data_IF_010170182468
#
_entry.id   IF_010170182468
#
_cell.length_a   1.000
_cell.length_b   1.000
_cell.length_c   1.000
_cell.angle_alpha   90.00
_cell.angle_beta   90.00
_cell.angle_gamma   90.00
#
_symmetry.space_group_name_H-M   'P 1'
#
loop_
_entity.id
_entity.type
_entity.pdbx_description
1 polymer ?
#
# COMPACT_ATOMS: atom_id res chain seq x y z
N UNK A 1 11.31 -12.29 -3.74
CA UNK A 1 10.25 -13.22 -4.61
C UNK A 1 9.32 -13.96 -4.12
N UNK A 2 9.68 -15.09 -4.12
CA UNK A 2 9.02 -16.60 -4.08
C UNK A 2 8.95 -16.47 -2.70
N UNK A 3 9.79 -16.30 -1.13
CA UNK A 3 9.75 -16.42 -0.23
C UNK A 3 8.73 -15.40 0.50
N UNK A 4 8.50 -14.02 -0.14
CA UNK A 4 7.42 -13.09 0.07
C UNK A 4 6.40 -13.69 -0.99
N UNK A 5 5.80 -14.14 -1.59
CA UNK A 5 4.48 -15.17 -2.44
C UNK A 5 3.92 -15.70 -1.49
N UNK A 6 5.19 -16.88 -0.92
CA UNK A 6 4.19 -17.96 -0.29
C UNK A 6 4.02 -17.18 1.19
N UNK A 7 4.42 -15.81 1.50
CA UNK A 7 3.61 -15.32 3.04
C UNK A 7 2.50 -14.24 2.44
N UNK A 8 2.38 -13.87 1.20
CA UNK A 8 1.38 -13.42 0.49
C UNK A 8 1.58 -12.01 0.44
N UNK A 9 2.84 -11.34 0.70
CA UNK A 9 3.25 -10.48 0.31
C UNK A 9 3.52 -9.69 -0.79
N UNK A 10 3.96 -10.72 -1.84
CA UNK A 10 4.35 -10.59 -3.18
C UNK A 10 3.30 -11.35 -4.43
N UNK A 11 2.87 -10.67 -5.17
CA UNK A 11 2.37 -11.66 -6.51
C UNK A 11 3.84 -11.59 -8.07
N UNK A 12 3.90 -12.89 -8.11
CA UNK A 12 5.02 -12.72 -9.33
C UNK A 12 4.46 -13.66 -10.61
N UNK A 13 5.34 -12.64 -11.49
CA UNK A 13 4.90 -13.37 -12.90
C UNK A 13 3.35 -12.45 -13.80
N UNK A 14 3.30 -11.62 -13.29
CA UNK A 14 1.83 -10.91 -13.60
C UNK A 14 2.53 -9.98 -14.94
N UNK A 15 1.39 -10.17 -16.01
CA UNK A 15 1.05 -9.60 -17.12
C UNK A 15 -0.10 -8.26 -17.00
N UNK A 16 0.16 -6.95 -17.51
CA UNK A 16 -0.51 -5.96 -17.22
C UNK A 16 -1.70 -5.99 -18.82
N UNK A 17 -2.88 -5.45 -18.28
CA UNK A 17 -3.20 -4.73 -19.24
C UNK A 17 -4.63 -3.33 -19.02
N UNK A 18 -4.29 -2.54 -19.64
CA UNK A 18 -4.93 -1.17 -19.27
C UNK A 18 -6.46 -1.45 -19.70
N UNK A 19 -7.59 -1.40 -18.76
CA UNK A 19 -9.32 -1.67 -18.76
C UNK A 19 -9.80 -0.55 -18.73
N UNK A 20 -9.37 0.44 -18.37
CA UNK A 20 -10.09 1.71 -18.10
C UNK A 20 -9.14 2.93 -17.56
N UNK A 21 -9.68 4.59 -17.48
CA UNK A 21 -8.90 5.57 -16.78
C UNK A 21 -10.39 6.03 -15.82
N UNK A 22 -10.00 6.57 -14.59
CA UNK A 22 -10.59 7.23 -13.91
C UNK A 22 -10.54 8.68 -12.62
N UNK A 23 -10.91 9.46 -12.70
CA UNK A 23 -9.89 10.44 -12.04
C UNK A 23 -8.68 10.75 -12.43
N UNK A 24 -8.30 10.75 -13.91
CA UNK A 24 -6.88 11.08 -13.94
C UNK A 24 -5.25 9.58 -13.74
N UNK A 25 -6.63 8.79 -13.26
CA UNK A 25 -5.73 7.08 -13.29
C UNK A 25 -6.15 6.29 -14.36
N UNK A 26 -4.93 5.54 -14.63
CA UNK A 26 -4.93 4.62 -15.38
C UNK A 26 -5.75 3.52 -14.61
N UNK A 27 -6.66 2.28 -14.90
CA UNK A 27 -7.24 1.08 -14.57
C UNK A 27 -6.03 0.26 -14.95
N UNK A 28 -5.35 -0.10 -14.23
CA UNK A 28 -4.21 -1.70 -14.93
C UNK A 28 -4.85 -3.13 -14.02
N UNK A 29 -5.53 -4.23 -15.01
CA UNK A 29 -5.57 -4.96 -14.61
C UNK A 29 -4.64 -6.32 -14.61
N UNK A 30 -3.79 -6.88 -13.67
CA UNK A 30 -2.57 -7.01 -13.16
C UNK A 30 -3.30 -8.39 -13.41
N UNK A 31 -3.19 -9.87 -13.66
CA UNK A 31 -3.02 -10.99 -13.76
C UNK A 31 -2.17 -12.13 -14.40
N UNK A 32 -3.22 -13.64 -14.28
CA UNK A 32 -1.66 -14.63 -14.52
C UNK A 32 -3.03 -15.44 -14.52
N UNK A 33 -2.80 -17.06 -15.40
CA UNK A 33 -3.55 -17.95 -15.61
C UNK A 33 -3.94 -18.97 -13.64
N UNK A 34 -2.77 -19.09 -13.14
CA UNK A 34 -2.64 -19.80 -11.90
C UNK A 34 -3.23 -18.56 -10.94
N UNK A 35 -4.25 -19.61 -9.98
CA UNK A 35 -5.02 -18.51 -9.00
C UNK A 35 -3.56 -18.03 -7.78
N UNK A 36 -3.59 -16.99 -7.22
CA UNK A 36 -2.77 -16.46 -5.94
C UNK A 36 -3.57 -16.14 -5.05
N UNK A 37 -2.89 -16.59 -3.17
CA UNK A 37 -3.31 -16.31 -2.20
C UNK A 37 -2.40 -14.88 -1.95
N UNK A 38 -2.96 -14.09 -1.47
CA UNK A 38 -2.26 -12.95 -1.10
C UNK A 38 -2.55 -12.14 0.11
N UNK A 39 -1.76 -11.48 0.96
CA UNK A 39 -2.43 -10.23 1.68
C UNK A 39 -2.95 -9.24 0.98
N UNK A 40 -2.07 -9.01 0.05
CA UNK A 40 -2.98 -7.70 -0.46
C UNK A 40 -3.94 -7.67 -0.76
N UNK A 41 -4.30 -6.32 -0.51
CA UNK A 41 -6.17 -6.01 -0.43
C UNK A 41 -6.44 -4.55 -0.89
N UNK A 42 -7.84 -4.28 -1.00
CA UNK A 42 -8.23 -3.13 -1.93
C UNK A 42 -7.73 -1.85 -0.85
N UNK A 43 -7.13 -0.69 -1.53
CA UNK A 43 -6.92 0.05 -1.39
C UNK A 43 -5.15 0.26 -0.36
N UNK A 44 -4.69 -0.78 -0.53
CA UNK A 44 -3.52 -1.32 -0.61
C UNK A 44 -2.38 -0.25 -1.27
N UNK A 45 -1.21 0.28 -0.76
CA UNK A 45 -0.34 0.80 -1.69
C UNK A 45 0.66 -0.68 -2.01
N UNK A 46 1.20 -0.58 -3.14
CA UNK A 46 1.70 -1.29 -3.67
C UNK A 46 2.54 -0.98 -4.57
N UNK A 47 4.53 -1.64 -5.29
CA UNK A 47 5.01 -1.40 -5.77
C UNK A 47 4.84 -2.58 -7.04
N UNK A 48 4.87 -1.99 -8.30
CA UNK A 48 5.30 -2.80 -9.37
C UNK A 48 6.81 -2.75 -10.20
N UNK A 49 7.08 -3.84 -10.40
CA UNK A 49 8.74 -4.04 -10.28
C UNK A 49 9.07 -5.17 -11.46
N UNK A 50 10.00 -4.80 -12.27
CA UNK A 50 10.37 -6.18 -13.35
C UNK A 50 11.92 -6.03 -12.60
N UNK A 51 12.48 -7.20 -11.99
CA UNK A 51 13.23 -7.98 -11.53
C UNK A 51 13.50 -7.34 -9.83
N UNK A 52 14.01 -6.53 -9.87
CA UNK A 52 14.68 -5.75 -8.39
C UNK A 52 13.75 -4.88 -8.43
N UNK A 53 12.85 -4.87 -6.63
CA UNK A 53 11.83 -4.24 -6.34
C UNK A 53 12.44 -3.03 -5.40
N UNK A 54 13.09 -3.23 -5.09
CA UNK A 54 13.92 -1.56 -4.15
C UNK A 54 14.81 -0.80 -5.34
N UNK A 55 14.32 -1.51 -6.64
CA UNK A 55 14.92 -0.16 -7.26
C UNK A 55 13.64 0.57 -8.63
N UNK A 56 12.69 -0.03 -8.26
CA UNK A 56 11.29 0.46 -8.79
C UNK A 56 10.69 1.70 -8.27
N UNK A 57 9.92 2.47 -8.70
CA UNK A 57 9.30 3.60 -8.16
C UNK A 57 7.48 3.67 -8.94
N UNK A 58 7.50 2.75 -9.71
CA UNK A 58 6.02 2.82 -10.00
C UNK A 58 5.07 1.93 -8.82
N UNK A 59 4.61 2.79 -8.18
CA UNK A 59 3.61 2.95 -7.10
C UNK A 59 2.13 2.91 -7.74
N UNK A 60 1.12 2.27 -7.01
CA UNK A 60 -0.16 2.32 -7.31
C UNK A 60 -1.08 1.63 -5.84
N UNK A 61 -2.04 1.81 -6.14
CA UNK A 61 -3.53 1.76 -5.33
C UNK A 61 -4.02 0.73 -5.78
N UNK A 62 -4.50 -0.54 -4.57
CA UNK A 62 -5.31 -1.63 -5.39
C UNK A 62 -6.61 -0.73 -5.31
N UNK A 63 -7.91 -1.34 -6.50
CA UNK A 63 -8.65 -0.93 -6.56
C UNK A 63 -9.67 -2.29 -6.43
N UNK A 64 -8.77 -3.28 -6.81
CA UNK A 64 -9.82 -4.54 -7.16
C UNK A 64 -9.33 -5.99 -7.20
N UNK A 65 -9.54 -6.78 -6.82
CA UNK A 65 -8.84 -8.37 -6.23
C UNK A 65 -10.23 -9.45 -6.81
N UNK A 66 -9.32 -10.11 -7.50
CA UNK A 66 -9.89 -11.38 -7.91
C UNK A 66 -9.00 -12.50 -7.71
N UNK A 67 -9.58 -14.09 -7.44
CA UNK A 67 -8.38 -15.08 -7.67
C UNK A 67 -7.26 -15.42 -8.41
N UNK A 68 -7.37 -14.30 -9.26
CA UNK A 68 -6.31 -14.53 -10.17
C UNK A 68 -5.80 -13.25 -10.96
N UNK A 69 -6.06 -12.12 -10.65
CA UNK A 69 -6.14 -11.05 -10.91
C UNK A 69 -5.84 -9.81 -9.74
N UNK A 70 -5.74 -8.90 -10.30
CA UNK A 70 -5.60 -7.61 -9.08
C UNK A 70 -5.75 -6.10 -10.40
N UNK A 71 -6.39 -5.06 -10.22
CA UNK A 71 -6.71 -3.74 -10.67
C UNK A 71 -6.03 -2.29 -9.97
N UNK A 72 -5.21 -2.08 -10.61
CA UNK A 72 -4.43 -0.82 -9.76
C UNK A 72 -4.31 0.51 -10.20
N UNK A 73 -4.83 1.19 -9.76
CA UNK A 73 -4.85 2.72 -10.04
C UNK A 73 -3.27 2.94 -9.99
N UNK A 74 -3.23 3.52 -11.66
CA UNK A 74 -1.97 4.37 -11.46
C UNK A 74 -1.77 5.70 -12.46
N UNK A 75 -0.83 6.93 -12.13
CA UNK A 75 -0.89 7.81 -12.85
C UNK A 75 -0.14 7.81 -14.17
N UNK A 76 0.76 7.24 -14.24
CA UNK A 76 1.66 6.49 -15.47
C UNK A 76 2.15 5.40 -15.56
N UNK A 77 1.61 4.32 -16.87
CA UNK A 77 2.06 2.81 -16.79
C UNK A 77 3.33 3.04 -17.92
N UNK A 78 4.55 2.71 -17.91
CA UNK A 78 5.20 2.12 -18.56
C UNK A 78 5.36 1.30 -18.98
N UNK A 79 6.09 1.36 -20.55
CA UNK A 79 6.09 0.18 -21.58
C UNK A 79 5.97 -1.48 -20.41
N UNK A 80 7.18 -1.40 -19.28
CA UNK A 80 7.76 -2.16 -18.86
C UNK A 80 6.79 -3.01 -17.91
N UNK A 81 6.17 -2.05 -17.78
CA UNK A 81 4.83 -2.42 -16.64
C UNK A 81 4.20 -3.63 -17.01
N UNK A 82 3.60 -4.04 -18.50
CA UNK A 82 2.75 -4.76 -18.79
C UNK A 82 3.00 -6.36 -19.17
N UNK A 83 4.53 -6.54 -18.71
CA UNK A 83 5.10 -7.68 -19.43
C UNK A 83 6.09 -8.57 -17.85
N UNK A 84 5.25 -9.70 -17.39
CA UNK A 84 6.18 -10.30 -16.39
C UNK A 84 6.76 -9.66 -15.22
N UNK A 85 6.29 -8.61 -14.47
CA UNK A 85 5.83 -7.78 -13.61
C UNK A 85 5.97 -8.92 -12.19
N UNK A 86 6.30 -8.05 -10.83
CA UNK A 86 5.71 -8.34 -9.97
C UNK A 86 5.25 -7.50 -9.00
N UNK A 87 4.12 -7.75 -8.30
CA UNK A 87 3.57 -6.33 -7.43
C UNK A 87 3.75 -7.17 -5.80
N UNK A 88 4.54 -6.16 -5.17
CA UNK A 88 5.23 -5.90 -3.84
C UNK A 88 3.83 -5.35 -2.90
N UNK A 89 2.97 -5.78 -1.92
CA UNK A 89 3.06 -4.79 -0.58
C UNK A 89 3.86 -3.79 -0.55
N UNK A 90 3.38 -2.65 -0.63
CA UNK A 90 4.73 -1.20 -0.49
C UNK A 90 4.85 -1.41 1.37
N UNK A 91 5.70 -1.78 1.71
CA UNK A 91 6.51 -1.67 2.96
C UNK A 91 7.29 0.06 3.00
N UNK A 92 6.96 0.91 3.40
CA UNK A 92 8.61 1.51 3.22
C UNK A 92 9.29 1.89 3.99
N UNK A 93 10.41 1.44 4.58
CA UNK A 93 11.11 1.96 5.79
C UNK A 93 11.48 3.21 5.82
N UNK A 94 11.51 4.20 5.01
CA UNK A 94 11.75 5.72 5.11
C UNK A 94 10.32 6.29 5.99
N UNK A 95 9.11 5.07 5.19
CA UNK A 95 7.87 6.10 6.20
C UNK A 95 7.92 5.30 7.42
N UNK A 96 8.05 3.87 7.91
CA UNK A 96 8.78 3.42 9.36
C UNK A 96 9.40 3.87 10.15
N UNK A 97 10.62 4.50 9.34
CA UNK A 97 11.63 5.61 10.50
C UNK A 97 11.10 6.80 10.72
N UNK A 98 10.16 6.96 10.19
CA UNK A 98 10.00 9.03 10.17
C UNK A 98 8.80 8.53 11.37
N UNK A 99 8.00 7.93 11.31
CA UNK A 99 6.72 7.07 12.32
C UNK A 99 7.82 7.11 14.16
N UNK A 100 8.63 6.24 13.84
CA UNK A 100 9.64 6.11 14.94
C UNK A 100 10.39 7.39 15.65
N UNK A 101 10.81 8.01 14.18
CA UNK A 101 11.57 9.60 14.76
C UNK A 101 10.38 10.75 15.08
N UNK A 102 9.28 10.42 14.53
CA UNK A 102 8.12 11.12 15.13
C UNK A 102 8.10 10.73 16.90
N UNK A 103 7.84 9.50 17.15
CA UNK A 103 7.43 9.48 18.27
C UNK A 103 8.75 9.41 19.57
N UNK A 104 9.90 9.02 19.19
CA UNK A 104 10.95 9.81 19.84
C UNK A 104 11.29 11.45 19.94
N UNK A 105 10.51 12.44 19.18
CA UNK A 105 10.58 13.94 19.23
C UNK A 105 8.87 14.05 19.54
N UNK A 106 8.41 13.65 20.67
CA UNK A 106 6.89 14.13 20.74
C UNK A 106 6.80 15.39 21.52
N UNK A 107 5.73 16.47 21.10
CA UNK A 107 6.00 17.55 21.87
C UNK A 107 5.11 17.03 23.18
N UNK A 108 5.08 17.70 24.32
CA UNK A 108 4.34 18.01 25.09
C UNK A 108 2.38 17.50 25.40
N UNK A 109 2.17 18.08 24.03
CA UNK A 109 1.10 18.00 23.35
C UNK A 109 0.50 17.13 23.24
N UNK A 110 1.86 16.28 22.48
CA UNK A 110 1.66 14.75 21.26
C UNK A 110 1.68 13.81 22.46
N UNK A 111 2.34 14.45 23.44
CA UNK A 111 2.26 12.99 24.57
C UNK A 111 0.95 13.04 25.30
N UNK A 112 0.61 14.17 25.41
CA UNK A 112 -0.83 14.40 26.16
C UNK A 112 -2.11 13.75 25.39
N UNK A 113 -1.78 13.94 23.97
CA UNK A 113 -3.12 13.44 22.75
C UNK A 113 -2.91 11.89 23.05
N UNK A 114 -1.41 10.93 23.27
CA UNK A 114 -1.00 9.42 23.17
C UNK A 114 -2.02 9.54 24.50
N UNK A 115 -1.53 9.81 25.79
CA UNK A 115 -2.58 9.57 27.25
C UNK A 115 -3.82 9.78 27.10
N UNK A 116 -4.66 10.36 25.89
CA UNK A 116 -6.15 10.50 25.98
C UNK A 116 -6.35 9.67 25.18
N UNK A 117 -5.52 8.70 24.26
CA UNK A 117 -5.85 8.00 23.36
C UNK A 117 -5.87 6.82 23.97
N UNK A 118 -4.89 6.35 25.08
CA UNK A 118 -4.37 5.16 25.52
C UNK A 118 -5.51 4.93 26.59
N UNK A 119 -6.44 5.97 26.95
CA UNK A 119 -7.31 5.88 28.24
C UNK A 119 -6.76 6.13 29.81
N UNK A 120 -5.23 6.44 29.55
CA UNK A 120 -3.96 7.11 30.75
C UNK A 120 -4.78 8.65 31.45
N UNK A 121 -5.56 9.83 30.37
CA UNK A 121 -5.71 10.30 30.80
C UNK A 121 -7.52 10.86 30.08
N UNK A 122 -8.35 11.07 30.66
CA UNK A 122 -9.68 11.42 30.20
C UNK A 122 -9.45 12.84 29.60
N UNK A 123 -10.31 13.62 28.64
CA UNK A 123 -10.52 14.57 28.20
C UNK A 123 -10.90 15.64 29.22
N UNK A 124 -10.64 16.88 29.47
CA UNK A 124 -11.58 17.77 30.10
C UNK A 124 -13.16 18.16 30.21
N UNK A 125 -14.09 17.56 30.70
CA UNK A 125 -15.43 17.95 30.56
C UNK A 125 -15.11 19.28 30.25
N UNK A 126 -16.51 19.34 29.05
CA UNK A 126 -16.78 20.63 28.31
C UNK A 126 -17.70 21.19 29.63
N UNK A 127 -17.34 22.42 28.90
CA UNK A 127 -18.25 23.49 30.00
C UNK A 127 -19.77 23.35 29.65
N UNK A 128 -20.94 23.00 30.51
CA UNK A 128 -21.98 22.42 29.99
C UNK A 128 -22.17 24.64 29.54
N UNK A 129 -23.10 24.59 28.40
CA UNK A 129 -23.45 25.71 27.99
C UNK A 129 -24.51 25.77 29.27
N UNK A 130 -24.94 26.77 29.89
CA UNK A 130 -25.69 27.09 31.03
C UNK A 130 -26.41 27.76 29.86
#
# INVERSE_FOLDING_TARGET
GYEREKVGRAILNLNGKVIGEEFGFKLVKYGRKEPFKTEIGVGDLIVISKGNPLASDLVGTVVEKGSRFIVVALEAVPSWAFRNVRIDLYANDITFRRQLENLEKLSESGIRALKLILGQEAPLKSFSEE
#
